data_IF_286244642915
#
_entry.id   IF_286244642915
#
_cell.length_a   1.000
_cell.length_b   1.000
_cell.length_c   1.000
_cell.angle_alpha   90.00
_cell.angle_beta   90.00
_cell.angle_gamma   90.00
#
_symmetry.space_group_name_H-M   'P 1'
#
loop_
_entity.id
_entity.type
_entity.pdbx_description
1 polymer ?
#
# COMPACT_ATOMS: atom_id res chain seq x y z
N UNK A 1 45.00 14.99 12.22
CA UNK A 1 43.49 15.57 12.18
C UNK A 1 43.04 14.38 12.10
N UNK A 2 41.26 14.94 11.72
CA UNK A 2 40.36 13.95 11.48
C UNK A 2 40.20 13.74 10.32
N UNK A 3 39.95 12.92 9.32
CA UNK A 3 39.26 13.25 7.92
C UNK A 3 37.85 13.41 8.26
N UNK A 4 36.89 14.58 7.62
CA UNK A 4 35.82 15.15 8.24
C UNK A 4 34.90 14.91 6.89
N UNK A 5 33.79 14.36 6.59
CA UNK A 5 32.82 14.48 5.47
C UNK A 5 31.83 15.31 6.12
N UNK A 6 31.24 16.09 5.47
CA UNK A 6 30.47 16.82 5.68
C UNK A 6 28.92 16.15 5.08
N UNK A 7 27.82 15.57 5.32
CA UNK A 7 27.13 15.25 5.05
C UNK A 7 25.89 16.44 4.25
N UNK A 8 25.65 16.82 3.45
CA UNK A 8 24.93 18.05 2.98
C UNK A 8 24.43 18.37 0.96
N UNK A 9 23.82 18.79 0.92
CA UNK A 9 23.91 19.42 -0.66
C UNK A 9 23.80 21.17 -0.82
N UNK A 10 23.84 21.80 0.75
CA UNK A 10 24.17 23.41 0.88
C UNK A 10 25.53 23.54 0.38
N UNK A 11 25.21 24.45 -0.62
CA UNK A 11 26.38 25.50 -1.36
C UNK A 11 27.52 26.17 -0.52
N UNK A 12 26.99 26.58 0.79
CA UNK A 12 27.33 27.72 1.50
C UNK A 12 28.71 26.39 2.42
N UNK A 13 28.18 25.12 2.69
CA UNK A 13 29.17 24.33 3.23
C UNK A 13 30.35 24.41 2.80
N UNK A 14 30.22 24.75 1.00
CA UNK A 14 31.30 24.16 0.31
C UNK A 14 32.69 24.89 0.84
N UNK A 15 32.36 25.91 1.39
CA UNK A 15 33.31 27.31 2.32
C UNK A 15 34.28 26.61 3.30
N UNK A 16 33.84 25.33 3.36
CA UNK A 16 34.85 24.64 4.38
C UNK A 16 35.96 24.03 3.63
N UNK A 17 35.37 23.39 2.37
CA UNK A 17 36.24 22.60 1.77
C UNK A 17 38.12 22.61 2.01
N UNK A 18 38.69 21.63 2.54
CA UNK A 18 40.21 21.97 2.59
C UNK A 18 40.94 20.25 2.54
N UNK A 19 41.89 20.30 2.62
CA UNK A 19 42.38 18.50 2.96
C UNK A 19 42.18 18.08 3.47
N UNK A 20 41.89 17.16 3.36
CA UNK A 20 41.09 16.23 5.00
C UNK A 20 39.70 16.35 5.51
N UNK A 21 39.06 17.55 4.27
CA UNK A 21 37.57 17.83 4.99
C UNK A 21 36.95 17.72 3.35
N UNK A 22 35.68 16.80 3.00
CA UNK A 22 35.09 16.83 2.11
C UNK A 22 33.21 17.13 2.13
N UNK A 23 33.10 17.42 1.33
CA UNK A 23 31.71 17.39 1.36
C UNK A 23 30.77 15.69 0.59
N UNK A 24 30.14 15.48 0.97
CA UNK A 24 29.21 14.46 0.63
C UNK A 24 27.45 14.58 0.35
N UNK A 25 27.16 14.53 -1.00
CA UNK A 25 25.52 14.77 -1.63
C UNK A 25 25.19 13.17 -1.79
N UNK A 26 24.04 12.81 -0.97
CA UNK A 26 22.91 11.86 -0.86
C UNK A 26 22.65 12.21 -1.81
N UNK A 27 21.70 13.19 -2.48
CA UNK A 27 20.75 13.04 -3.54
C UNK A 27 21.59 12.67 -4.53
N UNK A 28 22.93 13.25 -4.99
CA UNK A 28 23.60 12.85 -6.36
C UNK A 28 24.59 11.58 -6.16
N UNK A 29 24.77 11.08 -4.48
CA UNK A 29 26.10 10.20 -4.63
C UNK A 29 26.96 10.54 -5.52
N UNK A 30 27.50 11.61 -4.55
CA UNK A 30 28.60 12.35 -4.95
C UNK A 30 29.80 13.10 -3.86
N UNK A 31 31.41 12.65 -4.11
CA UNK A 31 31.75 13.27 -3.00
C UNK A 31 32.43 14.76 -3.84
N UNK A 32 31.97 15.80 -3.17
CA UNK A 32 32.49 17.26 -3.61
C UNK A 32 33.54 17.87 -2.84
N UNK A 33 34.54 18.01 -3.85
CA UNK A 33 36.19 18.41 -3.12
C UNK A 33 36.39 19.86 -4.15
N UNK A 34 37.63 20.71 -3.44
CA UNK A 34 37.46 21.99 -3.92
C UNK A 34 37.72 22.13 -5.27
N UNK A 35 38.12 20.56 -6.52
CA UNK A 35 37.98 20.41 -7.90
C UNK A 35 36.38 21.14 -8.33
N UNK A 36 35.21 20.66 -7.48
CA UNK A 36 33.87 20.63 -7.87
C UNK A 36 33.78 22.28 -7.43
N UNK A 37 34.09 23.02 -6.36
CA UNK A 37 33.78 24.14 -6.27
C UNK A 37 34.37 25.39 -7.20
N UNK A 38 35.42 24.75 -7.76
CA UNK A 38 36.50 25.88 -8.89
C UNK A 38 35.37 25.14 -10.16
N UNK A 39 35.30 23.67 -10.30
CA UNK A 39 34.55 23.78 -11.71
C UNK A 39 33.06 24.51 -12.00
N UNK A 40 32.18 24.44 -10.24
CA UNK A 40 31.07 25.42 -10.49
C UNK A 40 30.78 26.20 -10.52
N UNK A 41 31.83 27.03 -9.53
CA UNK A 41 31.53 28.58 -9.18
C UNK A 41 32.78 29.00 -9.36
N UNK A 42 34.12 29.04 -10.07
CA UNK A 42 35.19 29.19 -10.93
C UNK A 42 36.13 29.93 -9.81
N UNK A 43 36.07 29.49 -8.26
CA UNK A 43 36.82 29.66 -7.41
C UNK A 43 37.10 29.01 -6.81
N UNK A 44 38.10 28.98 -5.80
CA UNK A 44 38.69 27.88 -4.28
C UNK A 44 37.46 28.38 -3.38
N UNK A 45 37.59 27.47 -2.17
CA UNK A 45 36.72 26.66 -1.41
C UNK A 45 36.81 28.43 -0.50
N UNK A 46 38.17 28.78 -0.12
CA UNK A 46 38.51 30.34 0.76
C UNK A 46 37.76 31.26 0.21
N UNK A 47 37.62 31.87 -1.01
CA UNK A 47 37.43 32.57 -1.75
C UNK A 47 35.76 32.30 -1.97
N UNK A 48 34.62 31.11 -1.46
CA UNK A 48 33.41 30.96 -2.27
C UNK A 48 32.43 31.63 -1.77
N UNK A 49 32.72 32.53 -0.27
CA UNK A 49 31.67 33.46 0.66
C UNK A 49 31.83 34.79 0.13
N UNK A 50 32.64 35.20 -0.58
CA UNK A 50 32.97 36.04 -1.22
C UNK A 50 32.01 36.57 -2.76
N UNK A 51 31.96 35.18 -3.54
CA UNK A 51 31.35 34.92 -4.36
C UNK A 51 29.72 34.85 -4.48
N UNK A 52 29.76 34.46 -3.13
CA UNK A 52 27.90 34.08 -2.70
C UNK A 52 27.73 35.18 -2.53
N UNK A 53 28.15 36.34 -1.48
CA UNK A 53 27.64 37.92 -1.40
C UNK A 53 27.57 38.44 -2.36
N UNK A 54 28.26 38.68 -3.65
CA UNK A 54 28.18 39.27 -4.98
C UNK A 54 27.12 38.41 -5.73
N UNK A 55 26.52 36.87 -5.79
CA UNK A 55 25.38 36.57 -6.20
C UNK A 55 24.22 36.45 -5.85
N UNK A 56 24.48 37.00 -3.96
CA UNK A 56 23.13 36.69 -3.54
C UNK A 56 22.47 35.30 -3.71
N UNK A 57 21.11 35.15 -2.68
CA UNK A 57 20.75 33.82 -2.89
C UNK A 57 19.07 34.08 -2.43
N UNK A 58 18.01 34.04 -3.74
CA UNK A 58 16.40 34.67 -3.68
C UNK A 58 16.47 33.07 -2.64
N UNK A 59 16.51 31.79 -2.32
CA UNK A 59 15.88 31.42 -2.01
C UNK A 59 16.01 31.63 -0.01
N UNK A 60 17.22 31.34 0.34
CA UNK A 60 17.48 31.90 1.41
C UNK A 60 17.19 33.70 1.65
N UNK A 61 16.82 34.35 0.86
CA UNK A 61 16.73 35.96 1.17
C UNK A 61 18.20 36.61 1.40
N UNK A 62 19.59 36.42 0.93
CA UNK A 62 20.36 36.81 0.72
C UNK A 62 20.44 37.76 -0.64
N UNK A 63 20.29 39.29 -0.15
CA UNK A 63 20.04 40.21 -1.36
C UNK A 63 21.12 40.29 -2.57
N UNK A 64 22.36 39.97 -2.21
CA UNK A 64 23.61 39.87 -3.42
C UNK A 64 22.98 41.31 -4.21
N UNK A 65 24.11 41.38 -5.29
CA UNK A 65 24.64 42.71 -5.54
C UNK A 65 23.55 42.22 -7.48
N UNK A 66 22.54 43.05 -7.29
CA UNK A 66 21.51 43.00 -8.47
C UNK A 66 22.56 42.84 -10.53
N UNK A 67 21.94 42.18 -10.98
CA UNK A 67 22.73 41.51 -12.35
C UNK A 67 24.30 40.96 -11.91
N UNK A 68 24.24 40.61 -10.83
CA UNK A 68 25.73 39.71 -11.00
C UNK A 68 25.40 38.02 -10.69
N UNK A 69 26.32 37.41 -11.46
CA UNK A 69 25.36 36.12 -11.80
C UNK A 69 26.80 35.66 -11.25
N UNK A 70 26.73 34.14 -11.69
CA UNK A 70 27.99 33.17 -10.75
C UNK A 70 29.26 33.46 -11.61
N UNK A 71 29.37 33.42 -12.69
CA UNK A 71 30.36 33.99 -13.78
C UNK A 71 30.88 35.30 -13.73
N UNK A 72 29.82 36.19 -13.18
CA UNK A 72 29.99 37.71 -13.05
C UNK A 72 30.75 37.95 -11.93
N UNK A 73 30.30 37.16 -10.32
CA UNK A 73 31.06 37.17 -9.17
C UNK A 73 32.54 36.63 -9.37
N UNK A 74 32.36 35.28 -9.87
CA UNK A 74 33.88 34.61 -9.73
C UNK A 74 35.15 35.63 -10.21
N UNK A 75 34.74 36.06 -11.49
CA UNK A 75 35.71 37.12 -11.97
C UNK A 75 36.17 38.15 -11.37
N UNK A 76 35.08 38.76 -11.12
CA UNK A 76 35.35 39.87 -10.31
C UNK A 76 36.02 39.56 -8.87
N UNK A 77 36.24 38.67 -8.46
CA UNK A 77 36.72 38.33 -7.39
C UNK A 77 38.12 37.44 -7.40
N UNK A 78 38.04 36.96 -8.89
CA UNK A 78 39.48 36.46 -9.13
C UNK A 78 40.17 37.91 -9.76
N UNK A 79 40.03 38.61 -10.28
CA UNK A 79 40.48 40.11 -10.34
C UNK A 79 41.15 40.77 -9.60
N UNK A 80 40.27 41.13 -8.43
CA UNK A 80 40.30 41.70 -7.28
C UNK A 80 40.46 41.44 -6.19
N UNK A 81 40.39 40.21 -5.65
CA UNK A 81 41.10 39.73 -5.17
C UNK A 81 39.83 38.75 -3.69
N UNK A 82 38.85 39.98 -3.32
CA UNK A 82 38.19 39.38 -2.13
C UNK A 82 36.51 40.56 -2.64
N UNK A 83 35.95 40.21 -1.67
CA UNK A 83 34.37 41.33 -1.87
C UNK A 83 34.56 42.99 -1.42
N UNK A 84 35.74 42.99 -0.56
CA UNK A 84 35.96 44.60 -0.60
C UNK A 84 36.85 45.48 -1.60
N UNK A 85 37.50 44.25 -1.74
CA UNK A 85 38.76 44.62 -3.58
C UNK A 85 37.61 44.99 -4.41
N UNK A 86 36.82 44.12 -4.78
CA UNK A 86 35.92 44.35 -5.50
C UNK A 86 35.18 45.88 -5.84
N UNK A 87 34.74 46.02 -4.14
CA UNK A 87 33.37 47.35 -4.19
C UNK A 87 34.52 48.62 -4.05
N UNK A 88 36.17 48.34 -3.18
CA UNK A 88 37.13 49.39 -3.99
C UNK A 88 37.15 49.88 -4.81
N UNK A 89 37.53 48.91 -5.99
CA UNK A 89 37.48 48.78 -7.50
C UNK A 89 36.63 49.61 -8.37
N UNK A 90 35.50 49.16 -8.21
CA UNK A 90 33.93 49.52 -8.86
C UNK A 90 34.43 51.10 -9.21
N UNK A 91 34.32 52.24 -8.61
CA UNK A 91 34.37 53.52 -8.63
C UNK A 91 35.38 53.41 -9.94
N UNK A 92 36.58 52.96 -10.34
CA UNK A 92 37.07 52.91 -11.53
C UNK A 92 37.00 51.70 -12.66
N UNK A 93 35.94 51.04 -12.57
CA UNK A 93 34.98 50.19 -13.53
C UNK A 93 34.71 50.93 -14.77
N UNK A 94 34.68 49.94 -15.88
CA UNK A 94 34.12 50.47 -17.10
C UNK A 94 32.30 51.38 -16.73
N UNK A 95 32.43 52.15 -17.11
CA UNK A 95 30.72 52.94 -16.80
C UNK A 95 29.74 52.09 -17.57
N UNK A 96 29.06 51.69 -16.92
CA UNK A 96 27.76 50.97 -16.81
C UNK A 96 26.87 50.02 -15.66
N UNK A 97 25.93 49.69 -15.90
CA UNK A 97 25.01 49.16 -15.10
C UNK A 97 25.77 48.34 -13.99
N UNK A 98 26.82 47.46 -14.01
CA UNK A 98 27.28 47.04 -13.23
C UNK A 98 27.79 47.28 -12.23
N UNK A 99 28.66 48.53 -12.88
CA UNK A 99 29.78 49.28 -11.57
C UNK A 99 28.48 50.10 -10.97
N UNK A 100 27.31 50.77 -11.54
CA UNK A 100 26.20 51.19 -11.30
C UNK A 100 25.35 50.65 -9.81
N UNK A 101 25.46 49.16 -10.24
CA UNK A 101 24.87 48.42 -9.23
C UNK A 101 25.71 48.26 -8.03
N UNK A 102 26.93 48.04 -8.06
CA UNK A 102 28.05 47.45 -7.05
C UNK A 102 28.41 48.52 -5.80
N UNK A 103 28.01 50.01 -6.62
CA UNK A 103 28.10 50.92 -5.73
C UNK A 103 27.35 51.60 -5.17
N UNK A 104 25.68 51.18 -5.53
CA UNK A 104 24.26 51.56 -4.80
C UNK A 104 24.28 50.40 -4.16
N UNK A 105 24.96 49.51 -4.40
CA UNK A 105 24.48 47.95 -3.69
C UNK A 105 25.51 47.45 -2.81
N UNK A 106 26.22 47.95 -2.45
CA UNK A 106 27.93 48.21 -1.62
C UNK A 106 27.65 47.37 -0.16
N UNK A 107 26.61 48.12 0.74
CA UNK A 107 26.03 47.42 2.02
C UNK A 107 25.23 46.42 1.84
N UNK A 108 24.42 46.19 1.09
CA UNK A 108 23.43 45.20 0.81
C UNK A 108 24.75 43.70 0.53
N UNK A 109 25.75 43.92 -0.53
CA UNK A 109 26.54 42.46 -0.90
C UNK A 109 27.43 43.08 1.10
N UNK A 110 27.88 43.39 1.15
CA UNK A 110 28.26 43.60 2.83
C UNK A 110 27.62 42.61 3.46
N UNK A 111 26.31 42.99 3.94
CA UNK A 111 25.70 42.08 4.77
C UNK A 111 25.23 40.90 4.12
N UNK A 112 25.20 40.56 2.96
CA UNK A 112 25.47 39.07 2.11
C UNK A 112 26.64 38.65 2.60
N UNK A 113 27.67 39.17 2.93
CA UNK A 113 28.95 38.24 3.39
C UNK A 113 28.72 37.96 4.60
N UNK A 114 28.17 39.00 5.49
CA UNK A 114 28.03 38.66 6.94
C UNK A 114 27.20 37.46 6.57
N UNK A 115 26.05 37.15 6.48
CA UNK A 115 24.90 36.55 6.53
C UNK A 115 25.45 34.52 5.63
N UNK A 116 26.44 34.54 4.53
CA UNK A 116 26.66 33.61 4.19
C UNK A 116 27.64 32.74 4.95
N UNK A 117 28.53 33.54 5.70
CA UNK A 117 29.84 33.23 6.55
C UNK A 117 29.12 32.55 7.45
N UNK A 118 30.39 31.25 7.53
CA UNK A 118 29.64 30.18 8.43
C UNK A 118 30.80 30.55 9.84
N UNK A 119 29.94 30.47 11.04
CA UNK A 119 30.73 30.30 12.75
C UNK A 119 30.95 29.49 13.15
N UNK A 120 32.76 29.42 12.89
CA UNK A 120 33.27 28.09 13.36
C UNK A 120 33.56 28.82 14.57
N UNK A 121 33.34 29.35 15.57
CA UNK A 121 33.69 29.80 16.79
C UNK A 121 32.48 28.71 17.83
N UNK A 122 31.56 28.99 17.79
CA UNK A 122 30.60 28.04 18.66
C UNK A 122 31.12 27.00 19.23
N UNK A 123 31.08 26.86 20.52
CA UNK A 123 31.49 25.37 21.25
C UNK A 123 30.63 24.43 21.12
N UNK A 124 31.08 23.22 20.56
CA UNK A 124 30.10 22.34 20.45
C UNK A 124 29.76 21.87 21.65
N UNK A 125 28.60 21.17 21.84
CA UNK A 125 27.84 21.09 23.17
C UNK A 125 28.55 19.92 23.92
N UNK A 126 29.21 18.54 23.11
CA UNK A 126 30.07 17.35 23.35
C UNK A 126 31.44 18.17 22.88
N UNK A 127 32.92 17.27 23.19
CA UNK A 127 33.91 17.29 22.88
C UNK A 127 33.95 15.83 21.40
N UNK A 128 34.43 16.31 20.20
CA UNK A 128 34.67 15.55 19.06
C UNK A 128 35.09 14.52 19.52
N UNK A 129 35.88 13.76 20.25
CA UNK A 129 36.11 12.26 21.07
C UNK A 129 35.37 11.65 21.39
N UNK A 130 34.38 12.56 22.09
CA UNK A 130 32.91 11.64 22.50
C UNK A 130 31.34 11.53 21.51
N UNK A 131 32.33 12.02 20.30
CA UNK A 131 31.14 11.76 19.14
C UNK A 131 31.58 10.44 18.75
N UNK A 132 32.18 9.50 18.50
CA UNK A 132 32.24 8.68 18.46
C UNK A 132 30.79 7.19 18.03
N UNK A 133 30.61 6.57 16.94
CA UNK A 133 29.88 6.05 17.02
C UNK A 133 29.66 4.66 17.60
N UNK A 134 28.74 5.11 18.68
CA UNK A 134 28.66 3.78 20.15
C UNK A 134 27.75 2.06 19.93
N UNK A 135 27.74 2.23 18.17
CA UNK A 135 27.13 1.32 17.75
C UNK A 135 25.33 1.55 17.70
N UNK A 136 24.55 1.12 17.26
CA UNK A 136 23.26 0.89 17.03
C UNK A 136 22.46 0.95 18.55
N UNK A 137 21.79 1.28 19.45
CA UNK A 137 20.95 1.05 20.36
C UNK A 137 19.87 0.34 19.94
N UNK A 138 20.00 -1.00 20.40
CA UNK A 138 18.72 -2.03 20.17
C UNK A 138 17.30 -2.15 20.64
N UNK A 139 17.47 -1.46 21.82
CA UNK A 139 16.18 -1.24 22.23
C UNK A 139 15.11 -0.40 22.08
N UNK A 140 15.38 1.10 22.09
CA UNK A 140 14.79 2.29 21.43
C UNK A 140 14.30 2.01 20.10
N UNK A 141 15.94 1.72 19.15
CA UNK A 141 15.37 1.83 18.08
C UNK A 141 14.60 0.54 16.90
N UNK A 142 14.49 -0.27 17.39
CA UNK A 142 13.58 -1.68 17.53
C UNK A 142 12.10 -1.71 17.27
N UNK A 143 11.95 -1.11 18.53
CA UNK A 143 10.62 -0.85 18.91
C UNK A 143 10.00 0.64 18.23
N UNK A 144 10.78 1.83 18.50
CA UNK A 144 10.27 2.92 17.12
C UNK A 144 10.23 1.83 15.79
N UNK A 145 11.10 1.67 15.48
CA UNK A 145 10.69 1.11 13.63
C UNK A 145 9.94 0.41 13.51
N UNK A 146 9.24 -0.40 14.45
CA UNK A 146 7.84 -1.46 14.87
C UNK A 146 6.69 -0.72 14.55
N UNK A 147 7.00 0.41 15.58
CA UNK A 147 5.92 1.41 15.85
C UNK A 147 5.97 1.85 14.35
N UNK A 148 6.32 2.54 13.53
CA UNK A 148 6.04 3.36 11.96
C UNK A 148 6.58 2.05 10.74
N UNK A 149 6.93 1.25 11.20
CA UNK A 149 6.21 0.57 10.07
C UNK A 149 7.47 0.09 9.30
N UNK A 150 8.51 0.37 9.55
CA UNK A 150 9.66 0.54 8.48
C UNK A 150 10.43 -0.96 8.71
N UNK A 151 9.49 -1.70 7.64
CA UNK A 151 9.76 -3.32 7.40
C UNK A 151 11.34 -3.45 6.79
N UNK A 152 12.02 -2.90 6.25
CA UNK A 152 12.98 -2.70 5.32
C UNK A 152 14.28 -2.85 6.17
N UNK A 153 14.07 -1.61 7.06
CA UNK A 153 14.96 -1.39 7.87
C UNK A 153 15.38 -2.57 9.42
N UNK A 154 14.00 -3.15 9.75
CA UNK A 154 13.86 -4.42 10.43
C UNK A 154 14.28 -5.24 10.10
N UNK A 155 14.05 -5.77 8.99
CA UNK A 155 14.86 -7.31 7.95
C UNK A 155 16.57 -6.57 8.37
N UNK A 156 16.83 -5.34 7.60
CA UNK A 156 18.40 -5.17 7.98
C UNK A 156 18.96 -5.00 9.62
N UNK A 157 17.89 -5.47 10.67
CA UNK A 157 18.39 -5.32 11.95
C UNK A 157 18.79 -6.50 12.49
N UNK A 158 18.17 -7.25 11.64
CA UNK A 158 17.84 -8.44 12.55
C UNK A 158 18.67 -9.81 12.43
N UNK A 159 19.93 -9.17 12.72
CA UNK A 159 21.07 -10.00 12.84
C UNK A 159 21.97 -10.06 14.92
N UNK A 160 21.06 -10.05 15.60
CA UNK A 160 21.27 -9.88 16.76
C UNK A 160 19.85 -10.08 17.96
N UNK A 161 20.36 -10.75 18.52
CA UNK A 161 19.11 -11.65 19.11
C UNK A 161 18.62 -11.47 20.25
N UNK A 162 17.33 -10.77 20.27
CA UNK A 162 16.11 -9.90 21.26
C UNK A 162 16.23 -9.90 22.98
N UNK A 163 16.05 -9.20 24.09
CA UNK A 163 15.38 -9.25 24.56
C UNK A 163 14.39 -8.68 24.37
N UNK A 164 13.25 -9.23 25.19
CA UNK A 164 11.79 -9.11 25.13
C UNK A 164 11.34 -7.22 25.33
N UNK A 165 10.68 -6.89 24.66
CA UNK A 165 9.67 -6.06 24.43
C UNK A 165 8.52 -6.27 25.38
N UNK A 166 7.79 -5.63 25.72
CA UNK A 166 6.09 -6.46 26.27
C UNK A 166 5.53 -6.05 25.23
N UNK A 167 4.68 -7.20 24.76
CA UNK A 167 3.23 -7.27 23.38
C UNK A 167 2.74 -6.22 24.11
N UNK A 168 2.00 -5.34 23.19
CA UNK A 168 0.81 -4.72 23.20
C UNK A 168 -0.17 -5.71 23.95
N UNK A 169 -1.03 -5.59 24.70
CA UNK A 169 -1.83 -6.31 25.90
C UNK A 169 -2.37 -7.34 24.96
N UNK A 170 -2.07 -8.25 24.57
CA UNK A 170 -2.69 -9.51 24.16
C UNK A 170 -3.20 -9.86 24.28
N UNK A 171 -4.50 -9.59 24.33
CA UNK A 171 -5.84 -10.22 24.94
C UNK A 171 -5.13 -12.05 24.71
N UNK A 172 -5.36 -12.36 26.01
CA UNK A 172 -5.01 -14.05 26.42
C UNK A 172 -5.87 -14.52 25.74
N UNK A 173 -5.62 -15.49 24.30
CA UNK A 173 -6.71 -16.32 24.02
C UNK A 173 -5.83 -17.95 24.02
N UNK A 174 -7.37 -18.32 24.35
CA UNK A 174 -6.86 -19.94 24.52
C UNK A 174 -6.80 -20.48 23.12
N UNK A 175 -5.97 -21.48 22.84
CA UNK A 175 -5.77 -22.22 21.74
C UNK A 175 -6.33 -22.60 21.37
N UNK A 176 -7.21 -22.58 19.89
CA UNK A 176 -8.52 -23.35 19.25
C UNK A 176 -7.92 -24.79 19.03
N UNK A 177 -8.46 -26.12 19.10
CA UNK A 177 -7.77 -27.18 18.45
C UNK A 177 -7.66 -27.43 17.05
N UNK A 178 -6.71 -28.21 16.56
CA UNK A 178 -6.47 -28.23 15.14
C UNK A 178 -8.18 -28.49 14.24
N UNK A 179 -7.93 -27.69 12.74
CA UNK A 179 -9.55 -28.31 12.00
C UNK A 179 -9.39 -29.78 12.04
N UNK A 180 -10.79 -30.37 12.53
CA UNK A 180 -10.61 -31.39 12.17
C UNK A 180 -11.94 -32.13 11.32
N UNK A 181 -11.65 -32.44 9.88
CA UNK A 181 -12.82 -32.05 8.72
C UNK A 181 -13.49 -33.19 8.43
N UNK A 182 -13.07 -34.21 9.21
CA UNK A 182 -14.13 -35.46 9.31
C UNK A 182 -15.42 -35.19 10.20
N UNK A 183 -15.38 -34.38 11.43
CA UNK A 183 -15.48 -33.59 12.00
C UNK A 183 -17.45 -33.06 11.60
N UNK A 184 -17.39 -32.25 10.32
CA UNK A 184 -18.03 -31.81 9.61
C UNK A 184 -19.01 -32.58 8.78
N UNK A 185 -20.20 -31.73 8.91
CA UNK A 185 -21.56 -32.23 8.76
C UNK A 185 -22.07 -32.09 7.60
N UNK A 186 -22.82 -33.15 6.70
CA UNK A 186 -23.13 -32.69 5.65
C UNK A 186 -24.93 -32.93 5.57
N UNK A 187 -25.11 -31.65 5.89
CA UNK A 187 -26.81 -31.51 5.83
C UNK A 187 -27.67 -32.08 4.56
N UNK A 188 -28.40 -33.30 4.28
CA UNK A 188 -29.20 -33.58 3.84
C UNK A 188 -30.52 -33.67 3.35
N UNK A 189 -31.05 -33.70 4.75
CA UNK A 189 -32.22 -33.30 5.09
C UNK A 189 -32.90 -31.98 5.84
N UNK A 190 -33.93 -31.52 6.06
CA UNK A 190 -34.55 -30.69 6.43
C UNK A 190 -34.43 -30.83 7.36
N UNK A 191 -34.66 -31.89 8.41
CA UNK A 191 -34.66 -32.23 9.84
C UNK A 191 -33.50 -32.02 10.71
N UNK A 192 -32.27 -32.36 10.00
CA UNK A 192 -31.01 -31.41 10.03
C UNK A 192 -30.59 -30.46 9.83
N UNK A 193 -30.79 -29.73 9.26
CA UNK A 193 -31.39 -28.12 8.99
C UNK A 193 -32.10 -27.38 10.16
N UNK A 194 -33.04 -27.97 10.32
CA UNK A 194 -34.04 -27.67 11.47
C UNK A 194 -32.85 -27.45 12.80
N UNK A 195 -32.41 -28.39 12.90
CA UNK A 195 -31.71 -28.85 14.19
C UNK A 195 -30.52 -28.26 14.47
N UNK A 196 -29.57 -27.56 13.20
CA UNK A 196 -29.08 -26.63 13.55
C UNK A 196 -29.23 -25.12 13.41
N UNK A 197 -30.43 -24.94 13.17
CA UNK A 197 -30.98 -23.30 12.97
C UNK A 197 -31.58 -23.32 14.40
N UNK A 198 -31.71 -24.26 15.05
CA UNK A 198 -32.30 -24.66 16.76
C UNK A 198 -31.30 -23.96 17.58
N UNK A 199 -30.17 -24.50 17.46
CA UNK A 199 -29.09 -24.48 17.70
C UNK A 199 -28.25 -23.35 17.86
N UNK A 200 -28.25 -22.43 16.86
CA UNK A 200 -27.92 -21.13 16.14
C UNK A 200 -28.49 -19.82 16.93
N UNK A 201 -30.31 -20.34 16.84
CA UNK A 201 -30.71 -19.75 17.74
C UNK A 201 -30.89 -19.72 18.98
N UNK A 202 -30.66 -20.51 19.61
CA UNK A 202 -30.10 -21.08 21.13
C UNK A 202 -29.50 -20.12 21.40
N UNK A 203 -28.19 -20.22 20.98
CA UNK A 203 -26.72 -19.30 21.12
C UNK A 203 -26.76 -18.04 20.51
N UNK A 204 -27.67 -17.74 19.70
CA UNK A 204 -27.46 -16.40 19.56
C UNK A 204 -26.45 -16.12 18.12
N UNK A 205 -25.45 -16.42 17.90
CA UNK A 205 -25.02 -16.80 16.34
C UNK A 205 -24.78 -18.29 15.39
N UNK A 206 -23.77 -17.48 14.29
CA UNK A 206 -23.84 -18.60 13.12
C UNK A 206 -22.60 -17.88 12.57
N UNK A 207 -21.37 -18.75 12.29
CA UNK A 207 -20.92 -18.01 10.85
C UNK A 207 -20.88 -19.12 9.90
N UNK A 208 -20.84 -18.42 8.72
CA UNK A 208 -21.81 -18.73 7.72
C UNK A 208 -20.90 -18.58 6.33
N UNK A 209 -21.18 -19.46 5.27
CA UNK A 209 -20.54 -18.80 4.01
C UNK A 209 -21.44 -19.24 2.62
N UNK A 210 -21.23 -19.18 1.23
CA UNK A 210 -21.65 -19.61 0.46
C UNK A 210 -21.01 -20.03 -0.92
N UNK A 211 -21.12 -20.81 -1.14
CA UNK A 211 -20.51 -22.11 -2.24
C UNK A 211 -21.53 -21.43 -3.76
N UNK A 212 -21.16 -21.66 -4.66
CA UNK A 212 -21.12 -21.00 -5.83
C UNK A 212 -20.62 -21.05 -6.93
N UNK A 213 -21.63 -20.88 -8.44
CA UNK A 213 -20.93 -21.85 -9.75
C UNK A 213 -19.70 -20.78 -10.54
N UNK A 214 -19.44 -19.44 -9.60
CA UNK A 214 -18.83 -18.58 -9.98
C UNK A 214 -18.18 -17.49 -9.35
N UNK A 215 -17.62 -16.38 -9.46
CA UNK A 215 -16.85 -15.43 -9.02
C UNK A 215 -17.65 -13.89 -9.00
N UNK A 216 -19.12 -13.78 -9.68
CA UNK A 216 -19.80 -12.77 -9.76
C UNK A 216 -20.71 -13.11 -9.98
N UNK A 217 -20.92 -12.32 -7.99
CA UNK A 217 -21.96 -13.06 -7.51
C UNK A 217 -23.43 -12.26 -7.64
N UNK A 218 -23.20 -11.48 -8.91
CA UNK A 218 -24.66 -11.20 -9.34
C UNK A 218 -25.40 -11.91 -10.10
N UNK A 219 -24.64 -13.02 -11.01
CA UNK A 219 -24.15 -13.91 -12.05
C UNK A 219 -24.39 -15.58 -11.03
N UNK A 220 -23.62 -15.93 -10.36
CA UNK A 220 -23.57 -17.06 -9.60
C UNK A 220 -24.63 -17.06 -9.30
N UNK A 221 -25.10 -18.80 -9.53
CA UNK A 221 -25.97 -19.60 -9.04
C UNK A 221 -25.81 -20.08 -7.42
N UNK A 222 -26.72 -20.38 -6.45
CA UNK A 222 -26.28 -20.77 -4.74
C UNK A 222 -26.02 -22.14 -5.47
N UNK A 223 -24.53 -22.76 -5.26
CA UNK A 223 -24.82 -24.59 -4.92
C UNK A 223 -24.76 -25.13 -3.17
N UNK A 224 -24.59 -24.21 -2.26
CA UNK A 224 -24.70 -24.49 -1.21
C UNK A 224 -24.27 -23.35 -0.19
N UNK A 225 -24.29 -23.47 1.16
CA UNK A 225 -24.54 -22.98 2.34
C UNK A 225 -23.97 -23.70 3.38
N UNK A 226 -22.57 -23.26 3.92
CA UNK A 226 -22.04 -23.78 4.72
C UNK A 226 -22.12 -22.85 6.40
N UNK A 227 -21.91 -23.23 7.05
CA UNK A 227 -22.62 -23.05 8.89
C UNK A 227 -22.00 -23.73 10.16
N UNK A 228 -21.10 -22.45 10.85
CA UNK A 228 -20.28 -23.21 12.00
C UNK A 228 -20.82 -22.54 13.02
N UNK A 229 -21.49 -23.36 14.42
CA UNK A 229 -21.48 -22.89 15.50
C UNK A 229 -20.21 -22.65 16.49
N UNK A 230 -19.00 -23.21 16.69
CA UNK A 230 -18.16 -23.52 17.27
C UNK A 230 -16.76 -24.46 16.74
N UNK A 231 -15.87 -24.06 17.10
CA UNK A 231 -14.54 -24.66 16.32
C UNK A 231 -14.75 -26.53 16.34
N UNK A 232 -14.46 -27.10 15.04
CA UNK A 232 -14.66 -28.43 14.90
C UNK A 232 -16.20 -28.88 15.09
N UNK A 233 -17.19 -27.56 14.56
CA UNK A 233 -18.67 -27.87 14.68
C UNK A 233 -19.30 -27.05 13.64
N UNK A 234 -19.33 -27.06 12.33
CA UNK A 234 -19.70 -26.88 11.17
C UNK A 234 -20.18 -27.99 10.34
N UNK A 235 -21.08 -27.47 9.02
CA UNK A 235 -21.70 -28.33 8.26
C UNK A 235 -21.68 -27.63 6.87
N UNK A 236 -22.06 -28.49 5.54
CA UNK A 236 -21.83 -27.99 4.28
C UNK A 236 -23.74 -28.48 4.24
N UNK A 237 -24.60 -27.61 3.74
CA UNK A 237 -26.12 -27.66 3.02
C UNK A 237 -26.21 -27.41 1.63
N UNK A 238 -26.11 -28.78 0.62
CA UNK A 238 -25.73 -29.17 -0.52
C UNK A 238 -27.34 -28.60 -1.19
N UNK A 239 -27.53 -27.73 -2.10
CA UNK A 239 -29.17 -27.00 -2.69
C UNK A 239 -28.78 -27.00 -3.79
N UNK A 240 -27.23 -27.54 -5.36
CA UNK A 240 -27.05 -27.49 -6.22
C UNK A 240 -26.41 -28.31 -6.65
N UNK A 241 -25.89 -29.15 -6.09
CA UNK A 241 -24.60 -30.11 -6.42
C UNK A 241 -25.12 -30.98 -7.42
N UNK A 242 -24.77 -31.57 -9.06
CA UNK A 242 -25.47 -32.28 -9.72
C UNK A 242 -24.23 -31.68 -10.80
N UNK A 243 -24.72 -33.10 -12.17
CA UNK A 243 -24.41 -32.34 -13.25
C UNK A 243 -25.37 -31.40 -14.54
N UNK A 244 -24.76 -31.06 -15.27
CA UNK A 244 -25.77 -30.46 -16.19
C UNK A 244 -26.09 -31.38 -17.12
N UNK A 245 -25.71 -32.61 -17.21
CA UNK A 245 -26.29 -33.55 -18.23
C UNK A 245 -27.51 -34.20 -17.87
N UNK A 246 -28.48 -34.83 -18.48
CA UNK A 246 -29.74 -35.27 -18.71
C UNK A 246 -29.45 -37.04 -17.78
N UNK A 247 -28.30 -37.22 -17.63
CA UNK A 247 -28.23 -38.49 -16.84
C UNK A 247 -27.07 -38.51 -15.67
N UNK A 248 -26.72 -37.35 -14.89
CA UNK A 248 -26.21 -36.94 -14.09
C UNK A 248 -26.96 -37.56 -13.21
N UNK A 249 -26.47 -38.56 -11.88
CA UNK A 249 -27.09 -38.87 -11.24
C UNK A 249 -27.05 -37.74 -10.25
N UNK A 250 -27.86 -36.84 -9.61
CA UNK A 250 -27.74 -35.69 -8.43
C UNK A 250 -27.90 -36.22 -7.22
N UNK A 251 -26.68 -36.05 -6.17
CA UNK A 251 -26.73 -36.41 -4.43
C UNK A 251 -27.70 -36.21 -4.36
N UNK A 252 -28.58 -36.65 -2.90
CA UNK A 252 -29.21 -36.59 -2.35
C UNK A 252 -28.50 -35.59 -1.11
N UNK A 253 -29.67 -34.52 -1.18
CA UNK A 253 -29.42 -32.97 -0.89
C UNK A 253 -30.81 -32.54 -0.19
N UNK A 254 -30.67 -31.49 0.40
CA UNK A 254 -32.16 -30.86 0.92
C UNK A 254 -32.77 -30.22 -0.27
N UNK A 255 -34.34 -30.41 0.09
CA UNK A 255 -35.15 -29.69 -1.08
C UNK A 255 -34.75 -28.01 -1.32
N UNK A 256 -34.47 -27.66 -1.72
CA UNK A 256 -33.78 -26.44 -2.38
C UNK A 256 -34.80 -25.06 -2.12
N UNK A 257 -36.09 -25.37 -2.19
CA UNK A 257 -37.14 -24.36 -2.06
C UNK A 257 -37.46 -24.69 -0.31
N UNK A 258 -37.43 -25.33 0.40
CA UNK A 258 -37.49 -25.38 1.74
C UNK A 258 -36.13 -24.93 2.76
N UNK A 259 -35.36 -25.73 2.40
CA UNK A 259 -33.84 -25.06 2.71
C UNK A 259 -34.23 -23.50 2.69
N UNK A 260 -33.96 -23.21 1.64
CA UNK A 260 -34.44 -21.24 1.35
C UNK A 260 -34.88 -20.71 2.55
N UNK A 261 -36.23 -21.45 2.34
CA UNK A 261 -37.21 -21.03 3.29
C UNK A 261 -36.95 -20.72 4.76
N UNK A 262 -36.15 -21.95 5.29
CA UNK A 262 -35.72 -22.14 6.59
C UNK A 262 -34.47 -21.54 6.84
N UNK A 263 -33.52 -20.95 5.80
CA UNK A 263 -32.10 -20.14 6.00
C UNK A 263 -32.73 -18.70 6.03
N UNK A 264 -33.79 -18.10 5.06
CA UNK A 264 -34.49 -16.87 5.08
C UNK A 264 -34.85 -16.95 7.26
N UNK A 265 -35.50 -17.51 7.28
CA UNK A 265 -36.49 -16.95 8.69
C UNK A 265 -34.89 -17.20 9.80
N UNK A 266 -33.69 -17.79 9.79
CA UNK A 266 -32.58 -17.73 10.52
C UNK A 266 -31.99 -16.47 9.94
N UNK A 267 -31.56 -16.24 9.03
CA UNK A 267 -30.33 -15.06 7.85
C UNK A 267 -31.10 -13.79 8.59
N UNK A 268 -32.88 -13.10 8.75
CA UNK A 268 -33.16 -12.26 8.75
C UNK A 268 -33.61 -11.91 10.24
N UNK A 269 -33.19 -13.13 11.06
CA UNK A 269 -33.36 -12.67 13.07
C UNK A 269 -32.24 -11.61 13.10
N UNK A 270 -33.01 -11.16 13.60
CA UNK A 270 -32.54 -10.12 14.17
C UNK A 270 -31.99 -10.88 16.10
N UNK A 271 -31.93 -12.11 16.14
CA UNK A 271 -31.61 -12.56 17.69
C UNK A 271 -30.56 -13.28 17.28
N UNK A 272 -30.08 -13.66 15.99
CA UNK A 272 -29.26 -14.56 15.98
C UNK A 272 -27.81 -13.36 14.76
N UNK A 273 -26.78 -13.61 15.79
CA UNK A 273 -25.49 -12.47 14.52
C UNK A 273 -25.00 -13.40 13.57
N UNK A 274 -24.85 -13.22 12.11
CA UNK A 274 -24.32 -13.91 10.89
C UNK A 274 -23.26 -13.60 11.06
N UNK A 275 -21.89 -14.25 10.99
CA UNK A 275 -20.84 -13.97 10.73
C UNK A 275 -19.85 -14.69 9.83
N UNK A 276 -19.56 -13.77 9.00
CA UNK A 276 -18.92 -14.00 7.56
C UNK A 276 -17.40 -13.68 7.10
N UNK A 277 -16.64 -14.02 6.35
CA UNK A 277 -15.91 -13.31 6.00
C UNK A 277 -15.48 -12.92 4.25
N UNK A 278 -15.67 -11.55 4.02
CA UNK A 278 -15.94 -11.33 2.99
C UNK A 278 -17.65 -11.46 2.60
N UNK A 279 -18.48 -11.23 3.66
CA UNK A 279 -19.87 -11.31 3.14
C UNK A 279 -20.84 -10.92 2.77
N UNK A 280 -20.11 -9.36 2.20
CA UNK A 280 -20.78 -8.26 0.97
C UNK A 280 -21.00 -9.77 0.08
N UNK A 281 -20.04 -10.98 -0.53
CA UNK A 281 -20.30 -11.68 -1.61
C UNK A 281 -21.46 -12.55 -1.54
N UNK A 282 -21.84 -12.72 0.21
CA UNK A 282 -23.02 -13.90 0.25
C UNK A 282 -24.06 -13.35 0.05
N UNK A 283 -24.24 -11.91 0.80
CA UNK A 283 -25.60 -10.92 0.58
C UNK A 283 -25.78 -10.72 -0.29
N UNK A 284 -24.83 -10.68 -1.60
CA UNK A 284 -25.25 -10.32 -3.45
C UNK A 284 -26.31 -11.98 -3.32
N UNK A 285 -25.39 -12.93 -3.56
CA UNK A 285 -26.03 -14.13 -3.80
C UNK A 285 -27.04 -14.58 -3.06
N UNK A 286 -27.19 -14.57 -2.19
CA UNK A 286 -28.04 -14.48 -0.87
C UNK A 286 -29.87 -14.17 -1.33
N UNK A 287 -29.19 -12.88 -1.59
CA UNK A 287 -30.34 -11.95 -1.86
C UNK A 287 -30.53 -11.96 -3.42
N UNK A 288 -29.65 -12.22 -4.20
CA UNK A 288 -30.93 -12.83 -5.37
C UNK A 288 -31.43 -14.16 -5.37
N UNK A 289 -31.26 -14.75 -3.90
CA UNK A 289 -32.39 -15.92 -3.78
C UNK A 289 -33.46 -15.08 -2.88
N UNK A 290 -33.53 -14.09 -2.14
CA UNK A 290 -34.53 -13.15 -1.72
C UNK A 290 -34.80 -13.13 -0.17
N UNK A 291 -33.16 -13.24 0.60
CA UNK A 291 -32.93 -13.54 1.69
C UNK A 291 -31.79 -12.19 1.77
N UNK A 292 -32.11 -11.23 3.19
CA UNK A 292 -31.98 -10.43 3.75
C UNK A 292 -30.70 -10.82 4.64
N UNK A 293 -29.50 -11.08 4.46
CA UNK A 293 -28.69 -11.35 6.01
C UNK A 293 -28.24 -9.83 6.43
N UNK A 294 -28.91 -10.24 8.39
CA UNK A 294 -29.07 -9.06 9.27
C UNK A 294 -29.60 -9.56 10.32
N UNK A 295 -28.76 -9.52 11.85
CA UNK A 295 -27.24 -8.44 11.89
C UNK A 295 -26.16 -9.48 11.46
N UNK A 296 -25.18 -8.93 11.33
CA UNK A 296 -23.89 -9.41 10.69
C UNK A 296 -22.49 -8.81 11.19
N UNK A 297 -21.81 -9.94 11.18
CA UNK A 297 -19.89 -9.35 11.99
C UNK A 297 -19.54 -10.00 10.95
N UNK A 298 -18.23 -9.25 10.22
CA UNK A 298 -17.39 -9.60 9.19
C UNK A 298 -15.87 -9.30 9.23
N UNK A 299 -15.18 -10.49 9.33
CA UNK A 299 -14.12 -10.59 9.98
C UNK A 299 -12.54 -10.50 8.90
N UNK A 300 -13.11 -10.21 7.61
CA UNK A 300 -12.09 -9.50 6.82
C UNK A 300 -12.31 -7.80 7.06
N UNK A 301 -13.40 -7.35 7.31
CA UNK A 301 -13.04 -5.49 7.43
C UNK A 301 -12.62 -5.64 9.11
N UNK A 302 -12.54 -7.33 10.15
CA UNK A 302 -12.04 -6.63 11.42
C UNK A 302 -11.12 -6.74 11.29
N UNK A 303 -10.26 -7.58 10.52
CA UNK A 303 -9.15 -7.59 10.62
C UNK A 303 -8.61 -6.66 10.01
N UNK A 304 -9.05 -5.73 8.51
CA UNK A 304 -8.96 -4.75 8.15
C UNK A 304 -8.22 -3.35 8.99
N UNK A 305 -9.88 -3.15 10.13
CA UNK A 305 -9.73 -2.00 11.13
C UNK A 305 -8.85 -2.22 12.40
N UNK A 306 -8.17 -3.40 12.64
CA UNK A 306 -7.38 -4.10 13.28
C UNK A 306 -5.82 -3.75 12.69
N UNK A 307 -5.72 -4.15 11.65
CA UNK A 307 -4.45 -4.35 11.30
C UNK A 307 -4.32 -4.51 9.56
N UNK A 308 -4.80 -3.11 9.04
CA UNK A 308 -4.34 -2.23 7.82
C UNK A 308 -2.95 -1.69 7.42
N UNK A 309 -2.75 -2.34 6.50
CA UNK A 309 -1.74 -2.21 5.86
C UNK A 309 0.22 -3.32 6.69
N UNK A 310 -0.62 -4.25 7.46
CA UNK A 310 0.50 -5.41 8.19
C UNK A 310 0.32 -6.40 6.99
N UNK A 311 -0.51 -7.04 6.58
CA UNK A 311 -0.60 -7.89 5.70
C UNK A 311 -1.97 -7.76 4.92
N UNK A 312 -1.76 -8.89 3.89
CA UNK A 312 -3.04 -9.05 3.51
C UNK A 312 -4.23 -9.81 4.24
N UNK A 313 -5.65 -9.20 3.92
CA UNK A 313 -6.87 -9.69 4.86
C UNK A 313 -7.57 -11.14 4.20
N UNK A 314 -6.89 -11.92 3.07
CA UNK A 314 -7.91 -13.15 2.52
C UNK A 314 -7.98 -14.07 3.70
N UNK A 315 -8.48 -14.66 3.85
CA UNK A 315 -8.85 -15.94 4.57
C UNK A 315 -7.69 -16.90 4.57
N UNK A 316 -6.83 -17.34 3.82
CA UNK A 316 -5.92 -18.18 4.09
C UNK A 316 -4.37 -17.75 4.74
N UNK A 317 -4.27 -16.27 4.23
CA UNK A 317 -3.14 -15.40 5.06
C UNK A 317 -3.68 -15.02 6.64
N UNK A 318 -4.99 -14.83 6.87
CA UNK A 318 -5.12 -14.53 8.09
C UNK A 318 -5.42 -16.07 8.92
N UNK A 319 -5.62 -17.07 8.50
CA UNK A 319 -5.67 -18.39 9.07
C UNK A 319 -4.50 -18.89 9.38
N UNK A 320 -3.58 -18.81 8.58
CA UNK A 320 -2.27 -19.04 8.78
C UNK A 320 -1.26 -18.51 10.00
N UNK A 321 -1.48 -17.12 10.13
CA UNK A 321 -0.92 -15.99 10.72
C UNK A 321 -1.99 -16.22 11.84
N UNK A 322 -3.06 -15.97 11.76
CA UNK A 322 -3.60 -16.30 13.46
C UNK A 322 -4.01 -17.34 14.09
N UNK A 323 -4.25 -18.51 12.81
CA UNK A 323 -4.95 -19.46 13.54
C UNK A 323 -3.91 -20.75 13.47
N UNK A 324 -2.57 -20.37 12.91
CA UNK A 324 -1.49 -21.32 12.46
C UNK A 324 -1.64 -22.74 11.77
N UNK A 325 -2.85 -22.53 10.42
CA UNK A 325 -3.82 -23.14 9.91
C UNK A 325 -3.81 -22.69 8.55
N UNK A 326 -3.40 -24.03 7.72
CA UNK A 326 -3.89 -23.89 5.91
C UNK A 326 -4.94 -24.66 5.68
N UNK A 327 -6.09 -23.16 5.24
CA UNK A 327 -7.09 -24.07 4.37
C UNK A 327 -6.81 -25.14 3.25
N UNK A 328 -7.89 -25.44 3.07
CA UNK A 328 -7.90 -26.14 2.20
C UNK A 328 -7.89 -25.21 0.34
N UNK A 329 -7.00 -25.69 -0.51
CA UNK A 329 -7.47 -24.55 -1.36
C UNK A 329 -8.44 -24.71 -2.50
N UNK A 330 -9.05 -23.63 -2.66
CA UNK A 330 -9.75 -24.10 -4.05
C UNK A 330 -10.03 -24.58 -5.33
N UNK A 331 -8.30 -24.62 -5.42
CA UNK A 331 -7.42 -25.44 -6.95
C UNK A 331 -7.63 -26.86 -6.48
N UNK A 332 -7.22 -27.59 -5.03
CA UNK A 332 -7.58 -28.71 -4.48
C UNK A 332 -8.73 -29.30 -4.82
N UNK A 333 -9.78 -29.01 -4.53
CA UNK A 333 -11.32 -29.22 -4.43
C UNK A 333 -11.73 -28.93 -5.66
N UNK A 334 -11.85 -28.08 -7.10
CA UNK A 334 -12.18 -28.06 -8.16
C UNK A 334 -11.11 -28.27 -9.36
N UNK A 335 -9.58 -28.38 -8.97
CA UNK A 335 -8.85 -28.32 -10.34
C UNK A 335 -8.73 -27.35 -11.08
N UNK A 336 -7.48 -27.27 -11.88
CA UNK A 336 -7.15 -25.77 -12.69
C UNK A 336 -7.46 -25.59 -13.58
N UNK A 337 -7.51 -24.81 -14.89
CA UNK A 337 -7.23 -24.44 -15.54
C UNK A 337 -8.49 -24.73 -16.83
N UNK A 338 -8.35 -25.46 -18.02
CA UNK A 338 -9.82 -25.75 -18.72
C UNK A 338 -10.35 -27.06 -18.12
N UNK A 339 -9.31 -27.86 -17.20
CA UNK A 339 -10.37 -29.06 -16.69
C UNK A 339 -10.76 -28.56 -15.33
N UNK A 340 -11.01 -27.52 -14.60
CA UNK A 340 -11.64 -26.79 -13.27
C UNK A 340 -12.81 -26.94 -13.60
N UNK A 341 -13.51 -28.08 -12.90
CA UNK A 341 -15.22 -27.94 -12.35
C UNK A 341 -15.43 -26.77 -11.61
N UNK A 342 -16.84 -26.82 -12.35
CA UNK A 342 -18.12 -25.95 -11.06
C UNK A 342 -18.04 -27.04 -10.02
N UNK A 343 -18.12 -25.83 -9.08
CA UNK A 343 -18.24 -26.72 -7.24
C UNK A 343 -19.36 -27.84 -7.38
N UNK A 344 -20.47 -27.21 -7.85
CA UNK A 344 -21.57 -28.18 -8.23
C UNK A 344 -21.17 -29.61 -8.48
N UNK A 345 -20.00 -29.82 -9.20
CA UNK A 345 -19.74 -31.38 -9.72
C UNK A 345 -19.17 -32.01 -8.88
N UNK A 346 -18.55 -30.97 -8.01
CA UNK A 346 -17.38 -31.68 -6.65
C UNK A 346 -18.47 -32.85 -5.89
N UNK A 347 -17.64 -33.84 -5.42
CA UNK A 347 -18.26 -34.86 -4.46
C UNK A 347 -18.43 -33.92 -3.08
N UNK A 348 -19.74 -34.08 -2.75
CA UNK A 348 -20.00 -33.67 -1.35
C UNK A 348 -19.37 -34.24 -0.23
N UNK A 349 -18.09 -35.31 -0.25
CA UNK A 349 -17.44 -35.57 0.45
C UNK A 349 -16.11 -34.13 0.46
N UNK A 350 -15.78 -33.80 -0.54
CA UNK A 350 -15.17 -32.87 -1.00
C UNK A 350 -15.35 -31.54 -0.22
N UNK A 351 -16.41 -31.36 -1.06
CA UNK A 351 -17.78 -29.87 -1.08
C UNK A 351 -17.78 -29.56 0.91
N UNK A 352 -18.75 -30.85 1.06
CA UNK A 352 -18.07 -30.71 2.63
C UNK A 352 -17.03 -30.27 3.91
N UNK A 353 -16.04 -30.65 3.32
CA UNK A 353 -14.37 -30.16 3.98
C UNK A 353 -14.11 -28.84 3.69
N UNK A 354 -14.44 -28.96 2.57
CA UNK A 354 -13.76 -27.33 2.10
C UNK A 354 -14.64 -26.12 2.66
N UNK A 355 -16.10 -25.84 1.99
CA UNK A 355 -17.05 -25.61 2.74
C UNK A 355 -17.46 -24.73 4.09
N UNK A 356 -17.08 -26.17 4.93
CA UNK A 356 -17.50 -25.82 6.32
C UNK A 356 -16.30 -25.66 6.95
N UNK A 357 -14.53 -25.69 6.35
CA UNK A 357 -13.50 -25.34 6.71
C UNK A 357 -13.56 -23.77 6.83
N UNK A 358 -13.98 -22.80 5.73
CA UNK A 358 -14.60 -21.53 5.47
C UNK A 358 -15.18 -20.94 6.72
N UNK A 359 -16.26 -21.88 7.02
CA UNK A 359 -17.46 -21.44 7.56
C UNK A 359 -16.52 -21.37 9.50
N UNK A 360 -16.13 -22.83 9.52
CA UNK A 360 -15.33 -22.98 10.78
C UNK A 360 -13.90 -22.16 11.39
N UNK A 361 -13.41 -21.70 10.10
CA UNK A 361 -12.02 -20.86 10.27
C UNK A 361 -12.30 -19.23 10.54
N UNK A 362 -13.25 -18.99 9.94
CA UNK A 362 -14.62 -17.73 9.86
C UNK A 362 -15.02 -17.26 11.01
N UNK A 363 -15.49 -18.41 12.19
CA UNK A 363 -15.58 -18.42 13.42
C UNK A 363 -14.52 -18.34 14.27
N UNK A 364 -13.56 -18.85 14.07
CA UNK A 364 -12.39 -18.76 14.84
C UNK A 364 -11.67 -17.48 14.46
N UNK A 365 -11.62 -16.60 13.71
CA UNK A 365 -11.29 -15.39 13.21
C UNK A 365 -11.87 -14.89 14.30
N UNK A 366 -12.95 -14.72 13.76
CA UNK A 366 -13.91 -13.58 14.78
C UNK A 366 -13.85 -13.52 15.91
N UNK A 367 -13.94 -15.13 16.96
CA UNK A 367 -13.43 -14.63 17.79
C UNK A 367 -12.12 -13.60 18.36
N UNK A 368 -11.26 -14.08 17.28
CA UNK A 368 -9.83 -13.61 17.85
C UNK A 368 -10.16 -11.80 17.77
N UNK A 369 -10.66 -11.99 16.48
CA UNK A 369 -10.68 -10.20 15.92
C UNK A 369 -11.72 -9.27 17.54
N UNK A 370 -13.29 -9.97 17.21
CA UNK A 370 -14.27 -9.36 18.35
C UNK A 370 -13.66 -8.92 19.88
N UNK A 371 -12.62 -9.60 20.20
CA UNK A 371 -11.88 -9.46 21.49
C UNK A 371 -10.76 -8.49 21.31
N UNK A 372 -10.49 -8.39 20.26
CA UNK A 372 -9.42 -7.02 19.96
C UNK A 372 -9.98 -6.25 19.85
N UNK A 373 -11.22 -6.09 18.90
CA UNK A 373 -11.63 -4.51 18.20
C UNK A 373 -11.82 -3.56 19.79
N UNK A 374 -11.98 -3.87 21.01
CA UNK A 374 -12.52 -2.75 22.45
C UNK A 374 -11.13 -2.20 22.80
N UNK A 375 -9.99 -3.84 22.71
CA UNK A 375 -8.71 -3.46 23.41
C UNK A 375 -7.60 -2.43 22.86
N UNK A 376 -7.78 -2.64 21.59
CA UNK A 376 -7.28 -1.63 20.46
C UNK A 376 -7.81 -1.09 19.57
N UNK A 377 -8.81 -0.32 20.23
CA UNK A 377 -9.81 0.74 20.05
C UNK A 377 -10.42 1.31 18.52
N UNK A 378 -10.25 0.21 17.54
CA UNK A 378 -11.03 -0.05 16.47
C UNK A 378 -12.77 -0.15 16.43
N UNK A 379 -13.19 -0.62 17.37
CA UNK A 379 -14.48 -0.72 17.66
C UNK A 379 -15.54 0.31 17.10
N UNK A 380 -15.47 1.43 17.58
CA UNK A 380 -16.51 2.70 17.53
C UNK A 380 -16.16 2.56 15.25
N UNK A 381 -14.91 2.46 14.68
CA UNK A 381 -15.02 2.81 13.31
C UNK A 381 -15.62 1.32 12.86
N UNK A 382 -15.33 0.05 13.36
CA UNK A 382 -15.88 -1.15 12.45
C UNK A 382 -17.31 -1.07 12.54
N UNK A 383 -18.15 -0.75 13.85
CA UNK A 383 -19.78 -0.68 14.09
C UNK A 383 -19.92 0.43 14.07
N UNK A 384 -19.69 1.73 13.34
CA UNK A 384 -20.62 2.71 13.35
C UNK A 384 -20.58 2.83 11.37
N UNK A 385 -19.00 2.77 10.66
CA UNK A 385 -18.41 3.15 9.37
C UNK A 385 -18.89 1.55 9.23
N UNK A 386 -17.70 0.99 9.28
CA UNK A 386 -16.97 -0.08 7.85
C UNK A 386 -17.79 -1.30 7.81
N UNK A 387 -18.40 -1.40 9.18
CA UNK A 387 -19.78 -3.07 9.28
C UNK A 387 -20.68 -2.77 8.61
N UNK A 388 -21.70 -1.16 8.69
CA UNK A 388 -23.21 -0.88 8.25
C UNK A 388 -22.68 -0.48 6.68
N UNK A 389 -21.43 -0.42 5.86
CA UNK A 389 -21.08 -0.11 4.68
C UNK A 389 -21.20 -1.23 3.75
N UNK A 390 -20.99 -2.56 4.45
CA UNK A 390 -20.78 -3.97 3.71
C UNK A 390 -22.45 -4.39 2.80
N UNK A 391 -23.75 -3.79 3.76
CA UNK A 391 -25.23 -3.91 3.42
C UNK A 391 -25.75 -3.18 2.32
N UNK A 392 -24.82 -1.69 2.18
CA UNK A 392 -24.73 -1.00 0.82
C UNK A 392 -23.95 -1.16 0.03
N UNK A 393 -22.74 -1.66 -0.44
CA UNK A 393 -21.92 -2.48 -1.11
C UNK A 393 -22.63 -3.38 -1.81
N UNK A 394 -23.26 -4.28 -0.95
CA UNK A 394 -24.10 -5.71 -1.75
C UNK A 394 -24.96 -4.93 -2.31
N UNK A 395 -25.98 -4.17 -1.85
CA UNK A 395 -27.03 -3.66 -2.57
C UNK A 395 -26.69 -2.63 -3.83
N UNK A 396 -25.63 -2.15 -3.77
CA UNK A 396 -25.27 -1.35 -4.98
C UNK A 396 -24.89 -2.22 -5.98
N UNK A 397 -24.26 -3.46 -5.71
CA UNK A 397 -24.08 -4.32 -6.56
C UNK A 397 -24.97 -5.10 -7.58
N UNK A 398 -26.10 -5.43 -6.67
CA UNK A 398 -27.29 -6.24 -6.92
C UNK A 398 -27.58 -5.19 -7.94
N UNK A 399 -28.18 -3.70 -7.40
CA UNK A 399 -28.86 -2.62 -8.46
C UNK A 399 -28.35 -2.35 -9.83
N UNK A 400 -26.51 -2.74 -9.62
CA UNK A 400 -25.97 -2.38 -10.94
C UNK A 400 -26.21 -0.82 -11.82
N UNK A 401 -25.74 -0.49 -12.16
CA UNK A 401 -25.99 0.98 -13.27
C UNK A 401 -26.02 0.78 -14.54
N UNK A 402 -26.89 0.99 -15.14
CA UNK A 402 -27.97 1.17 -16.26
C UNK A 402 -27.05 1.85 -17.53
N UNK A 403 -26.23 1.28 -18.61
CA UNK A 403 -25.62 1.71 -19.68
C UNK A 403 -25.94 1.82 -20.82
N UNK A 404 -26.05 2.62 -21.91
CA UNK A 404 -26.48 2.57 -23.36
C UNK A 404 -26.07 1.89 -24.19
N UNK A 405 -26.03 0.73 -24.36
CA UNK A 405 -25.56 0.03 -25.57
C UNK A 405 -24.69 0.46 -26.75
N UNK A 406 -25.78 1.55 -27.40
CA UNK A 406 -25.47 2.05 -28.66
C UNK A 406 -24.52 2.87 -28.66
N UNK A 407 -24.49 3.75 -27.33
CA UNK A 407 -23.54 4.74 -26.94
C UNK A 407 -22.32 4.16 -27.29
N UNK A 408 -22.50 3.36 -26.39
CA UNK A 408 -20.83 2.42 -25.38
C UNK A 408 -20.04 1.73 -27.89
N UNK A 409 -21.50 1.48 -27.90
CA UNK A 409 -20.52 1.10 -29.31
C UNK A 409 -20.53 1.84 -30.36
N UNK A 410 -20.91 3.32 -30.13
CA UNK A 410 -20.09 4.30 -31.34
C UNK A 410 -18.96 5.05 -30.47
N UNK A 411 -18.96 5.09 -29.66
CA UNK A 411 -17.34 5.22 -29.03
C UNK A 411 -16.56 4.48 -29.35
N UNK A 412 -17.04 3.17 -29.25
CA UNK A 412 -15.73 2.15 -29.66
C UNK A 412 -15.46 2.21 -31.37
N UNK A 413 -15.80 2.40 -31.54
CA UNK A 413 -16.06 3.11 -33.38
C UNK A 413 -15.28 4.04 -33.21
N UNK A 414 -15.46 5.11 -32.60
CA UNK A 414 -14.88 6.59 -32.67
C UNK A 414 -13.28 6.60 -32.01
N UNK A 415 -12.97 5.37 -31.45
CA UNK A 415 -11.91 5.42 -30.84
C UNK A 415 -11.51 4.59 -31.81
N UNK A 416 -11.29 3.80 -32.15
CA UNK A 416 -10.82 2.83 -33.41
C UNK A 416 -10.73 3.48 -34.58
N UNK A 417 -11.30 4.07 -35.05
CA UNK A 417 -10.50 5.13 -35.83
C UNK A 417 -9.85 5.96 -35.81
N UNK A 418 -9.83 6.93 -34.60
CA UNK A 418 -8.62 7.89 -33.96
C UNK A 418 -7.62 7.29 -33.92
N UNK A 419 -7.84 6.00 -33.19
CA UNK A 419 -6.66 5.13 -32.99
C UNK A 419 -6.00 4.98 -34.22
N UNK A 420 -6.36 4.70 -35.24
CA UNK A 420 -5.91 4.29 -36.60
C UNK A 420 -5.20 5.18 -37.56
N UNK A 421 -6.26 6.48 -37.20
CA UNK A 421 -5.73 7.83 -37.51
C UNK A 421 -3.98 8.18 -37.42
N UNK A 422 -4.17 8.03 -35.74
CA UNK A 422 -3.13 8.80 -34.88
C UNK A 422 -1.58 7.29 -35.28
N UNK A 423 -2.11 6.49 -35.47
CA UNK A 423 -1.12 5.02 -35.78
C UNK A 423 -0.51 5.62 -37.08
N UNK A 424 -0.94 6.27 -37.78
CA UNK A 424 -0.91 6.95 -39.46
C UNK A 424 0.19 7.74 -39.30
N UNK A 425 -0.57 9.06 -38.34
CA UNK A 425 0.38 9.75 -38.12
C UNK A 425 1.76 9.49 -37.44
N UNK A 426 1.73 8.41 -36.57
CA UNK A 426 3.18 7.62 -35.83
C UNK A 426 4.03 7.45 -36.67
N UNK A 427 3.26 6.45 -37.68
CA UNK A 427 4.29 5.65 -38.76
C UNK A 427 4.70 6.80 -39.69
N UNK A 428 3.85 8.07 -40.26
CA UNK A 428 4.20 8.75 -41.10
C UNK A 428 5.71 9.71 -40.27
N UNK A 429 5.78 9.76 -39.47
CA UNK A 429 6.69 10.55 -38.14
C UNK A 429 8.01 9.83 -38.13
N UNK A 430 7.55 8.89 -37.72
CA UNK A 430 9.00 7.65 -38.09
C UNK A 430 9.34 7.09 -39.41
N UNK A 431 8.81 7.20 -40.12
CA UNK A 431 9.06 6.96 -41.52
C UNK A 431 9.09 5.62 -41.95
N UNK A 432 8.66 4.78 -40.97
CA UNK A 432 8.53 3.01 -41.36
C UNK A 432 7.61 2.70 -40.28
N UNK A 433 6.75 1.66 -40.88
CA UNK A 433 5.57 1.18 -39.87
C UNK A 433 6.41 -0.06 -38.83
N UNK A 434 5.89 0.06 -37.11
CA UNK A 434 6.02 -0.35 -36.33
C UNK A 434 5.11 -0.99 -35.26
N UNK A 435 4.98 -1.60 -34.35
CA UNK A 435 4.49 -1.93 -33.51
C UNK A 435 4.03 -0.88 -32.57
N UNK A 436 3.56 -0.21 -32.26
CA UNK A 436 3.53 1.35 -31.44
C UNK A 436 3.29 0.43 -29.87
N UNK A 437 2.68 -0.73 -29.30
CA UNK A 437 2.55 -1.28 -27.85
C UNK A 437 3.85 -1.80 -27.51
N UNK A 438 4.75 -1.60 -28.35
CA UNK A 438 6.34 -2.73 -28.57
C UNK A 438 6.85 -1.63 -27.87
N UNK A 439 8.09 -1.82 -26.31
CA UNK A 439 8.84 -0.82 -25.70
C UNK A 439 9.90 -1.18 -26.64
N UNK A 440 10.52 -2.34 -27.36
CA UNK A 440 11.56 -2.75 -27.84
C UNK A 440 11.51 -1.93 -29.16
N UNK A 441 10.80 -2.01 -30.12
CA UNK A 441 10.90 -1.23 -31.30
C UNK A 441 10.46 -0.14 -30.74
N UNK A 442 9.58 0.57 -30.28
CA UNK A 442 9.78 2.39 -29.74
C UNK A 442 10.96 2.56 -29.49
N UNK A 443 11.82 1.96 -28.38
CA UNK A 443 13.32 2.01 -28.36
C UNK A 443 14.13 2.11 -29.12
N UNK A 444 13.75 1.88 -30.39
CA UNK A 444 14.79 1.55 -31.62
C UNK A 444 14.48 2.30 -32.89
N UNK A 445 13.42 3.01 -32.61
CA UNK A 445 12.55 4.46 -33.48
C UNK A 445 13.12 5.43 -32.75
N UNK A 446 13.06 5.49 -31.54
CA UNK A 446 13.33 7.11 -30.89
C UNK A 446 15.24 7.09 -30.68
N UNK A 447 16.11 6.28 -31.13
CA UNK A 447 17.12 5.85 -30.97
C UNK A 447 17.83 6.46 -31.90
N UNK A 448 17.06 6.28 -33.45
CA UNK A 448 17.56 6.39 -34.39
C UNK A 448 17.45 7.59 -35.12
N UNK A 449 16.88 8.65 -34.43
CA UNK A 449 16.52 10.55 -34.78
C UNK A 449 17.49 11.36 -33.45
N UNK A 450 18.12 11.33 -34.15
CA UNK A 450 18.69 12.69 -32.83
C UNK A 450 17.96 14.02 -32.86
N UNK A 451 17.19 14.24 -34.13
CA UNK A 451 15.97 14.74 -34.21
C UNK A 451 14.93 15.66 -33.22
N UNK A 452 14.69 14.49 -33.01
CA UNK A 452 13.23 14.23 -31.63
C UNK A 452 14.11 14.58 -30.12
#
# INVERSE_FOLDING_TARGET
GWAVTIVSSDKDLMQLIEPGLDLYDTMNNRRLGAEHVLEKFGVMPDRLGDVLALMGDSVDNVPGVTGVGPKTASKLINEHGDLEGVLAAAPSMKPGKLRDNLIEQADNARLSKVLVTLNCTEPLPEPLDELELKGIPDAPLRAFLEHHGFKSLLTKLGQVADAPVPAPASVPMEQDPPCDHDTYETVVDLAQLDDWIAKARHQGWIAIDTETTGTDATRADLVGVSMALHPNRACYVPLGHGGTDLLAENPVQVDRAAALAALKDLFEDPAVLKIGHNLKYDMVVLGMCGIAVAPFDDTIVMSFDLDAGLHGHGMDELAATHLSHSCIAFKDVVGTGKTQRGFHEVDLKAATRYAAEDADVTYRLWKRFKARLPAEGSTRVYEMVDRPLVSVIARMEQRGIKVDRDVLSRLSADFSTRMADLETVIHGLAGAPFTIGSPKQLGHVGRIDPRL
#
